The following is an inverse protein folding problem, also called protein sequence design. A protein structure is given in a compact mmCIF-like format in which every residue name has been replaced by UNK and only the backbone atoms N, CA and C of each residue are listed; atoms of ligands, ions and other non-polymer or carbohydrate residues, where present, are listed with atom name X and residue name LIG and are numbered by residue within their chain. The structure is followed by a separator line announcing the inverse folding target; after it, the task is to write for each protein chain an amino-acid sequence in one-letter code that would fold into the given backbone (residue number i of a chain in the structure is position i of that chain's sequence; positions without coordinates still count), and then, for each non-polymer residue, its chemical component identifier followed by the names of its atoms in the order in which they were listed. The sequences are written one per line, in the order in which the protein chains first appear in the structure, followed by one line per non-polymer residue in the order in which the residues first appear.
data_IF_360080918171
#
_entry.id   IF_360080918171
#
_cell.length_a   1.000
_cell.length_b   1.000
_cell.length_c   1.000
_cell.angle_alpha   90.00
_cell.angle_beta   90.00
_cell.angle_gamma   90.00
#
_symmetry.space_group_name_H-M   'P 1'
#
loop_
_entity.id
_entity.type
_entity.pdbx_description
1 polymer ?
#
# COMPACT_ATOMS: atom_id res chain seq x y z
N UNK A 1 7.08 26.82 10.25
CA UNK A 1 6.48 27.23 8.92
C UNK A 1 4.58 26.83 8.83
N UNK A 2 4.02 27.84 8.73
CA UNK A 2 2.34 27.72 8.91
C UNK A 2 2.11 26.73 7.86
N UNK A 3 0.96 25.44 8.17
CA UNK A 3 0.32 24.78 6.86
C UNK A 3 1.88 23.67 6.31
N UNK A 4 2.33 23.72 7.58
CA UNK A 4 3.27 22.22 7.19
C UNK A 4 2.81 20.95 7.26
N UNK A 5 2.68 20.22 6.60
CA UNK A 5 1.88 19.09 6.88
C UNK A 5 3.25 17.89 6.51
N UNK A 6 3.66 17.04 7.53
CA UNK A 6 4.85 15.85 7.53
C UNK A 6 4.05 14.88 7.71
N UNK A 7 3.93 13.79 6.83
CA UNK A 7 3.81 12.46 6.76
C UNK A 7 4.83 11.51 7.12
N UNK A 8 4.91 10.52 7.85
CA UNK A 8 5.46 9.68 8.11
C UNK A 8 4.85 8.28 7.02
N UNK A 9 6.20 8.06 6.20
CA UNK A 9 5.90 7.20 5.32
C UNK A 9 6.43 5.79 5.79
N UNK A 10 6.34 4.44 6.74
CA UNK A 10 6.91 3.80 6.92
C UNK A 10 7.11 2.51 5.98
N UNK A 11 8.61 2.47 5.99
CA UNK A 11 8.41 0.80 4.77
C UNK A 11 8.47 -0.50 5.40
N UNK A 12 7.62 -0.92 4.52
CA UNK A 12 6.84 -2.44 5.55
C UNK A 12 6.10 -2.38 6.59
N UNK A 13 5.38 -3.24 6.65
CA UNK A 13 4.07 -3.44 7.63
C UNK A 13 4.15 -4.89 7.85
N UNK A 14 3.47 -5.01 9.55
CA UNK A 14 2.87 -6.08 9.94
C UNK A 14 1.97 -5.66 10.89
N UNK A 15 0.77 -6.17 10.90
CA UNK A 15 -0.28 -6.27 12.87
C UNK A 15 0.89 -5.82 13.62
N UNK A 16 1.03 -5.03 14.46
CA UNK A 16 1.59 -5.00 15.59
C UNK A 16 1.21 -5.39 16.67
N UNK A 17 1.99 -5.94 17.81
CA UNK A 17 1.36 -6.33 19.19
C UNK A 17 0.93 -4.92 19.66
N UNK A 18 0.43 -4.98 21.15
CA UNK A 18 -0.01 -3.99 21.98
C UNK A 18 0.37 -2.91 22.04
N UNK A 19 1.97 -4.06 22.62
CA UNK A 19 3.27 -3.14 23.18
C UNK A 19 3.87 -2.19 22.28
N UNK A 20 3.82 -2.76 20.21
CA UNK A 20 4.42 -2.06 19.62
C UNK A 20 3.36 -1.27 19.14
N UNK A 21 2.00 -1.51 19.19
CA UNK A 21 1.06 -0.38 18.61
C UNK A 21 1.37 0.91 19.87
N UNK A 22 1.14 0.86 21.13
CA UNK A 22 1.69 1.99 22.25
C UNK A 22 3.67 2.54 22.05
N UNK A 23 4.04 2.18 20.95
CA UNK A 23 5.22 2.46 20.81
C UNK A 23 5.06 3.39 19.65
N UNK A 24 4.21 2.98 18.57
CA UNK A 24 4.42 3.60 17.37
C UNK A 24 3.39 4.59 17.91
N UNK A 25 2.32 4.88 18.49
CA UNK A 25 1.73 5.73 18.61
C UNK A 25 2.72 6.90 19.61
N UNK A 26 3.00 6.50 20.73
CA UNK A 26 4.08 7.51 20.91
C UNK A 26 5.21 8.46 20.44
N UNK A 27 5.70 7.76 19.27
CA UNK A 27 6.63 8.19 18.55
C UNK A 27 5.49 9.08 16.99
N UNK A 28 4.84 8.66 16.29
CA UNK A 28 3.85 9.57 15.66
C UNK A 28 3.23 10.93 16.41
N UNK A 29 3.19 11.05 18.05
CA UNK A 29 3.09 12.32 18.63
C UNK A 29 4.68 12.85 18.96
N UNK A 30 5.39 12.04 19.59
CA UNK A 30 6.35 12.63 20.07
C UNK A 30 7.51 13.48 18.70
N UNK A 31 7.36 12.93 17.57
CA UNK A 31 7.62 13.31 16.32
C UNK A 31 6.86 14.58 15.47
N UNK A 32 5.63 14.43 16.39
CA UNK A 32 4.73 15.56 15.71
C UNK A 32 4.00 15.60 13.94
N UNK A 33 4.35 14.32 13.54
CA UNK A 33 3.90 13.66 12.24
C UNK A 33 2.44 14.39 12.54
N UNK A 34 1.72 14.68 11.15
CA UNK A 34 0.70 15.24 10.55
C UNK A 34 -0.30 13.54 10.01
N UNK A 35 0.05 12.99 9.92
CA UNK A 35 -0.13 11.94 9.20
C UNK A 35 0.79 10.55 8.73
N UNK A 36 0.09 9.16 8.65
CA UNK A 36 0.92 8.19 8.37
C UNK A 36 0.39 7.64 7.12
N UNK A 37 1.53 7.15 6.59
CA UNK A 37 1.25 6.10 5.53
C UNK A 37 1.97 5.60 5.40
N UNK A 38 2.40 4.34 4.40
CA UNK A 38 3.41 3.29 4.64
C UNK A 38 3.68 3.02 2.74
N UNK A 39 5.38 2.71 2.69
CA UNK A 39 5.47 2.66 1.33
C UNK A 39 5.49 1.15 0.76
N UNK A 40 5.28 0.48 1.47
CA UNK A 40 4.55 -1.26 1.35
C UNK A 40 3.77 -1.44 2.46
N UNK A 41 2.90 -2.08 2.16
CA UNK A 41 1.40 -2.40 3.35
C UNK A 41 1.43 -3.84 3.36
N UNK A 42 1.60 -4.67 2.49
CA UNK A 42 1.30 -6.29 2.80
C UNK A 42 2.00 -7.20 3.37
N UNK A 43 3.34 -6.93 3.93
CA UNK A 43 4.25 -7.93 3.83
C UNK A 43 4.95 -8.80 2.65
N UNK A 44 5.71 -10.19 3.28
CA UNK A 44 6.02 -10.81 2.06
C UNK A 44 5.31 -12.06 1.69
N UNK A 45 4.17 -12.13 1.04
CA UNK A 45 3.36 -13.39 0.70
C UNK A 45 3.23 -13.44 -0.54
N UNK A 46 3.47 -15.32 -1.01
CA UNK A 46 4.01 -15.31 -2.00
C UNK A 46 2.54 -14.82 -3.14
N UNK A 47 1.29 -15.20 -2.23
CA UNK A 47 -0.02 -14.41 -2.92
C UNK A 47 -0.46 -13.24 -2.92
N UNK A 48 -0.72 -12.27 -3.86
CA UNK A 48 -1.19 -11.18 -4.00
C UNK A 48 -2.60 -11.12 -3.03
N UNK A 49 -2.94 -12.01 -3.50
CA UNK A 49 -4.71 -11.49 -2.87
C UNK A 49 -4.47 -11.92 -0.90
N UNK A 50 -4.03 -12.52 -0.86
CA UNK A 50 -2.81 -12.54 0.76
C UNK A 50 -2.33 -11.67 1.29
N UNK A 51 -1.50 -10.81 0.48
CA UNK A 51 -0.69 -9.66 0.68
C UNK A 51 -1.89 -8.28 0.89
N UNK A 52 -2.67 -7.96 -0.16
CA UNK A 52 -3.48 -7.30 -0.41
C UNK A 52 -4.59 -7.66 0.89
N UNK A 53 -5.06 -8.51 1.39
CA UNK A 53 -5.83 -8.36 2.67
C UNK A 53 -4.90 -8.13 3.56
N UNK A 54 -3.64 -8.52 3.92
CA UNK A 54 -2.71 -8.09 5.06
C UNK A 54 -2.60 -6.55 4.99
N UNK A 55 -2.57 -5.85 4.12
CA UNK A 55 -2.72 -4.69 3.90
C UNK A 55 -3.51 -3.82 4.38
N UNK A 56 -4.84 -4.16 4.27
CA UNK A 56 -5.76 -3.72 4.85
C UNK A 56 -6.24 -3.97 6.22
N UNK A 57 -5.63 -5.03 6.44
CA UNK A 57 -5.93 -5.36 8.28
C UNK A 57 -4.47 -4.09 8.78
N UNK A 58 -3.60 -4.42 8.33
CA UNK A 58 -2.26 -3.83 8.97
C UNK A 58 -2.80 -2.02 9.16
N UNK A 59 -3.19 -1.41 7.85
CA UNK A 59 -4.37 -0.64 7.55
C UNK A 59 -5.03 0.23 9.13
N UNK A 60 -5.80 -1.44 8.99
CA UNK A 60 -7.00 -0.86 9.74
C UNK A 60 -6.68 -0.85 11.35
N UNK A 61 -6.09 -1.83 11.62
CA UNK A 61 -5.09 -1.43 12.98
C UNK A 61 -4.39 0.39 13.38
N UNK A 62 -3.60 0.29 12.05
CA UNK A 62 -3.19 1.86 12.41
C UNK A 62 -4.21 3.08 12.81
N UNK A 63 -5.41 2.58 11.61
CA UNK A 63 -6.64 3.84 12.07
C UNK A 63 -6.99 3.85 12.74
N UNK A 64 -7.28 2.55 13.55
CA UNK A 64 -8.01 2.23 15.10
C UNK A 64 -6.87 3.12 15.87
N UNK A 65 -5.53 3.18 15.98
CA UNK A 65 -4.81 3.19 17.24
C UNK A 65 -4.39 4.72 17.19
N UNK A 66 -4.56 5.51 15.75
CA UNK A 66 -3.35 6.87 15.33
C UNK A 66 -4.61 7.67 15.64
N UNK A 67 -4.49 8.72 16.41
CA UNK A 67 -5.15 10.37 16.25
C UNK A 67 -5.18 11.09 15.44
N UNK A 68 -4.34 10.81 14.19
CA UNK A 68 -3.83 11.43 13.09
C UNK A 68 -4.30 11.05 11.46
N UNK A 69 -4.98 11.34 10.42
CA UNK A 69 -4.61 10.35 9.35
C UNK A 69 -4.06 9.74 8.93
N UNK A 70 -4.86 8.52 8.52
CA UNK A 70 -3.93 7.06 7.39
C UNK A 70 -4.07 6.85 6.00
N UNK A 71 -2.83 7.44 5.43
CA UNK A 71 -3.58 7.79 3.82
C UNK A 71 -3.31 5.64 3.19
N UNK A 72 -4.15 5.08 2.63
CA UNK A 72 -4.06 4.06 1.97
C UNK A 72 -2.43 3.98 0.87
N UNK A 73 -1.55 3.06 0.91
CA UNK A 73 -0.95 2.63 0.07
C UNK A 73 -0.76 1.23 -0.78
N UNK A 74 -0.89 1.01 -1.48
CA UNK A 74 -1.50 -0.03 -2.58
C UNK A 74 -0.08 -0.80 -3.50
N UNK A 75 0.56 -1.32 -2.84
CA UNK A 75 2.05 -1.70 -3.78
C UNK A 75 1.54 -2.74 -5.01
N UNK A 76 2.35 -2.74 -6.37
CA UNK A 76 2.16 -3.21 -7.64
C UNK A 76 2.38 -5.15 -7.46
N UNK A 77 3.57 -5.21 -6.48
CA UNK A 77 4.15 -6.94 -6.25
C UNK A 77 5.41 -6.42 -5.16
N UNK A 78 6.23 -7.32 -5.03
CA UNK A 78 7.18 -7.68 -4.78
C UNK A 78 8.17 -8.99 -5.03
N UNK A 79 9.52 -8.63 -5.86
CA UNK A 79 10.35 -9.45 -5.99
C UNK A 79 11.82 -8.57 -5.91
N UNK A 80 12.54 -8.56 -4.56
CA UNK A 80 14.17 -8.11 -4.35
C UNK A 80 15.02 -9.35 -5.04
N UNK A 81 14.80 -10.25 -5.61
CA UNK A 81 15.22 -11.56 -5.42
C UNK A 81 16.79 -11.29 -6.29
N UNK A 82 16.42 -10.49 -7.54
CA UNK A 82 17.71 -9.86 -8.19
C UNK A 82 18.79 -9.34 -7.82
N UNK A 83 18.43 -8.14 -6.54
CA UNK A 83 19.92 -7.88 -5.47
C UNK A 83 19.78 -8.92 -4.44
N UNK A 84 19.00 -10.02 -4.33
CA UNK A 84 19.67 -11.05 -3.06
C UNK A 84 19.27 -12.42 -3.37
N UNK A 85 20.85 -12.50 -3.87
CA UNK A 85 20.71 -13.94 -4.57
C UNK A 85 20.44 -15.16 -3.98
N UNK A 86 20.80 -15.15 -2.40
CA UNK A 86 20.30 -15.93 -1.25
C UNK A 86 18.86 -16.13 -1.46
N UNK A 87 17.92 -15.70 -1.90
CA UNK A 87 16.41 -15.47 -1.87
C UNK A 87 15.95 -15.94 -2.88
N UNK A 88 14.78 -16.95 -2.97
CA UNK A 88 14.11 -17.71 -3.87
C UNK A 88 12.98 -17.17 -4.17
N UNK A 89 11.76 -17.90 -4.68
CA UNK A 89 10.47 -18.02 -5.31
C UNK A 89 9.64 -17.79 -3.76
N UNK A 90 9.92 -18.39 -3.29
CA UNK A 90 9.28 -18.23 -2.04
C UNK A 90 9.07 -16.67 -1.11
N UNK A 91 10.29 -15.75 -1.41
CA UNK A 91 10.48 -14.58 -1.08
C UNK A 91 9.99 -13.87 -1.81
N UNK A 92 8.93 -13.96 -3.18
CA UNK A 92 8.75 -13.04 -4.09
C UNK A 92 7.13 -13.59 -3.97
N UNK A 93 6.38 -12.05 -4.17
CA UNK A 93 4.73 -11.97 -3.87
C UNK A 93 4.60 -12.60 -5.76
N UNK A 94 4.04 -13.78 -6.39
CA UNK A 94 3.89 -14.09 -7.62
C UNK A 94 2.88 -15.08 -7.79
N UNK A 95 2.05 -15.17 -6.73
CA UNK A 95 0.49 -15.47 -6.96
C UNK A 95 -0.49 -14.68 -7.31
N UNK A 96 -1.08 -15.16 -7.96
CA UNK A 96 -2.50 -13.97 -8.30
C UNK A 96 -1.65 -12.31 -8.31
N UNK A 97 -0.30 -12.07 -8.36
CA UNK A 97 0.03 -10.79 -9.11
C UNK A 97 0.06 -10.29 -10.20
N UNK A 98 -1.13 -9.80 -10.58
CA UNK A 98 -1.88 -9.41 -11.80
C UNK A 98 -2.43 -7.84 -11.57
N UNK A 99 -2.58 -7.39 -13.15
CA UNK A 99 -3.47 -5.98 -13.19
C UNK A 99 -4.55 -5.42 -12.54
N UNK A 100 -5.43 -7.26 -12.66
CA UNK A 100 -6.79 -7.54 -12.21
C UNK A 100 -7.49 -7.58 -10.26
N UNK A 101 -6.15 -8.00 -9.73
CA UNK A 101 -5.55 -8.13 -8.57
C UNK A 101 -5.60 -6.85 -8.05
N UNK A 102 -4.89 -6.26 -8.29
CA UNK A 102 -4.18 -4.78 -8.25
C UNK A 102 -5.05 -4.13 -8.14
N UNK A 103 -6.14 -3.90 -9.46
CA UNK A 103 -7.40 -3.25 -9.55
C UNK A 103 -8.32 -3.51 -8.09
N UNK A 104 -8.28 -4.44 -8.21
CA UNK A 104 -9.03 -5.01 -6.38
C UNK A 104 -8.75 -4.33 -5.34
N UNK A 105 -7.46 -4.27 -5.46
CA UNK A 105 -6.93 -4.07 -3.99
C UNK A 105 -6.81 -2.07 -4.24
N UNK A 106 -6.98 -1.83 -5.25
CA UNK A 106 -6.62 -0.21 -5.58
C UNK A 106 -8.24 0.18 -4.96
N UNK A 107 -9.04 -0.23 -5.40
CA UNK A 107 -10.95 0.01 -5.47
C UNK A 107 -11.35 0.09 -3.83
N UNK A 108 -10.46 -0.98 -3.21
CA UNK A 108 -10.56 -1.05 -1.74
C UNK A 108 -9.67 0.00 -1.12
N UNK A 109 -8.49 0.31 -1.37
CA UNK A 109 -7.74 1.71 -0.96
C UNK A 109 -9.40 2.76 -1.51
N UNK A 110 -8.99 2.96 -2.46
CA UNK A 110 -10.39 4.04 -2.73
C UNK A 110 -11.63 4.28 -1.98
N UNK A 111 -12.04 3.18 -1.61
CA UNK A 111 -13.20 2.65 -0.64
C UNK A 111 -13.09 3.37 0.48
N UNK A 112 -11.72 3.23 1.27
CA UNK A 112 -11.11 3.50 2.30
C UNK A 112 -11.31 5.15 2.57
N UNK A 113 -10.62 5.56 1.31
CA UNK A 113 -10.53 7.06 1.08
C UNK A 113 -11.85 7.60 0.95
N UNK A 114 -12.46 7.50 0.04
CA UNK A 114 -14.01 7.70 0.28
C UNK A 114 -14.72 7.70 1.70
N UNK A 115 -14.67 6.64 2.25
CA UNK A 115 -15.45 6.58 3.42
C UNK A 115 -14.80 7.55 4.56
N UNK A 116 -13.97 7.99 4.18
CA UNK A 116 -12.56 9.21 5.60
C UNK A 116 -13.07 11.07 5.13
N UNK A 117 -13.97 11.21 4.78
CA UNK A 117 -14.56 12.45 4.48
C UNK A 117 -13.80 13.75 5.17
N UNK A 118 -13.05 13.76 6.12
CA UNK A 118 -12.39 14.49 7.01
C UNK A 118 -11.11 14.10 6.52
N UNK A 119 -10.38 13.43 5.79
CA UNK A 119 -9.40 13.16 5.43
C UNK A 119 -9.17 13.47 3.69
N UNK A 120 -8.12 14.47 3.27
CA UNK A 120 -7.07 14.56 1.73
C UNK A 120 -7.67 12.98 1.19
N UNK A 121 -8.64 13.42 -0.19
CA UNK A 121 -8.57 12.17 -0.72
C UNK A 121 -7.08 12.16 -1.68
N UNK A 122 -6.22 11.34 -0.72
CA UNK A 122 -4.96 10.38 -1.28
C UNK A 122 -4.46 9.65 -1.01
N UNK A 123 -3.99 8.61 -1.83
CA UNK A 123 -3.78 7.18 -2.18
C UNK A 123 -2.68 7.06 -2.77
N UNK A 124 -1.38 6.78 -2.01
CA UNK A 124 -0.06 6.39 -2.95
C UNK A 124 0.01 5.07 -3.81
N UNK A 125 0.56 5.00 -4.61
CA UNK A 125 0.80 3.73 -5.09
C UNK A 125 2.57 3.36 -5.30
N UNK A 126 2.86 1.90 -4.74
CA UNK A 126 4.13 1.74 -4.14
C UNK A 126 4.51 0.60 -5.93
N UNK A 127 5.23 1.14 -6.62
CA UNK A 127 5.63 2.35 -7.00
C UNK A 127 5.73 2.69 -8.85
N UNK A 128 5.85 3.46 -9.24
CA UNK A 128 6.27 4.18 -10.12
C UNK A 128 6.83 3.55 -11.61
N UNK A 129 8.03 3.11 -10.37
CA UNK A 129 9.63 2.65 -11.87
C UNK A 129 10.53 1.81 -10.60
N UNK A 130 9.87 0.99 -9.47
CA UNK A 130 10.39 -0.01 -8.50
C UNK A 130 11.08 -1.02 -9.42
N UNK A 131 12.03 -1.02 -10.47
CA UNK A 131 12.27 -2.47 -11.01
C UNK A 131 12.71 -3.20 -10.32
N UNK A 132 13.64 -3.31 -9.28
CA UNK A 132 14.89 -4.19 -8.82
C UNK A 132 14.20 -4.18 -7.43
N UNK A 133 12.38 -4.21 -7.11
CA UNK A 133 11.60 -4.56 -6.34
C UNK A 133 10.54 -5.55 -7.04
N UNK A 134 10.49 -6.00 -8.38
CA UNK A 134 9.19 -5.98 -8.99
C UNK A 134 7.90 -5.31 -8.77
N UNK A 135 8.04 -3.97 -8.44
CA UNK A 135 7.05 -3.46 -7.99
C UNK A 135 6.89 -2.11 -8.42
N UNK A 136 6.23 -1.81 -10.10
CA UNK A 136 6.57 -1.48 -10.75
C UNK A 136 4.91 -0.96 -11.38
N UNK A 137 4.68 0.32 -11.77
CA UNK A 137 3.45 0.59 -12.48
C UNK A 137 3.87 1.11 -14.76
N UNK A 138 5.06 1.18 -14.30
CA UNK A 138 5.41 1.52 -15.49
C UNK A 138 5.77 0.38 -16.74
N UNK A 139 4.92 0.93 -17.47
CA UNK A 139 4.85 -0.75 -18.93
C UNK A 139 5.75 -1.36 -19.13
N UNK A 140 5.67 -2.19 -18.95
CA UNK A 140 6.78 -3.16 -19.76
C UNK A 140 6.29 -4.18 -20.57
N UNK A 141 7.05 -5.41 -20.86
CA UNK A 141 6.87 -6.23 -22.00
C UNK A 141 6.00 -7.00 -21.57
N UNK A 142 5.83 -7.82 -20.39
CA UNK A 142 4.89 -8.40 -20.16
C UNK A 142 2.98 -8.17 -20.18
N UNK A 143 2.99 -6.76 -19.67
CA UNK A 143 1.35 -6.53 -18.84
C UNK A 143 1.29 -5.18 -19.88
N UNK A 144 2.46 -5.08 -20.45
CA UNK A 144 2.00 -3.89 -21.58
C UNK A 144 1.69 -2.38 -20.44
N UNK A 145 0.37 -1.71 -20.88
CA UNK A 145 -0.45 -0.78 -19.93
C UNK A 145 -1.49 -1.19 -18.84
N UNK A 146 -1.24 -2.80 -19.35
CA UNK A 146 -2.66 -3.27 -18.19
C UNK A 146 -2.62 -2.81 -16.63
N UNK A 147 -1.39 -2.00 -16.27
CA UNK A 147 -1.24 -1.58 -14.92
C UNK A 147 -2.17 -0.13 -14.78
N UNK A 148 -1.50 0.43 -16.04
CA UNK A 148 -1.98 2.15 -15.73
C UNK A 148 -3.33 1.98 -16.25
N UNK A 149 -4.18 1.23 -17.03
CA UNK A 149 -5.42 1.28 -17.48
C UNK A 149 -6.10 0.59 -16.38
N UNK A 150 -5.90 -0.45 -15.14
CA UNK A 150 -6.35 -0.72 -14.06
C UNK A 150 -6.40 0.95 -13.16
N UNK A 151 -5.51 1.71 -13.36
CA UNK A 151 -5.49 2.77 -12.15
C UNK A 151 -6.57 3.83 -13.05
N UNK A 152 -6.91 3.55 -14.45
CA UNK A 152 -8.14 4.43 -14.87
C UNK A 152 -9.23 4.19 -14.55
N UNK A 153 -9.12 3.08 -14.94
CA UNK A 153 -10.92 1.95 -14.72
C UNK A 153 -10.87 1.89 -12.87
N UNK A 154 -10.16 2.28 -12.37
CA UNK A 154 -10.56 2.74 -10.81
C UNK A 154 -10.56 3.74 -10.44
N UNK A 155 -10.28 4.66 -10.31
CA UNK A 155 -10.03 6.33 -10.42
C UNK A 155 -10.87 7.20 -10.89
N UNK A 156 -10.92 6.95 -12.74
CA UNK A 156 -11.53 7.51 -13.56
C UNK A 156 -13.02 7.16 -13.83
N UNK A 157 -13.01 5.92 -14.43
CA UNK A 157 -14.13 5.34 -15.03
C UNK A 157 -15.43 4.50 -13.55
N UNK A 158 -14.51 4.42 -12.13
CA UNK A 158 -15.77 3.90 -11.33
C UNK A 158 -16.06 2.14 -11.76
N UNK A 159 -15.40 1.49 -12.60
CA UNK A 159 -15.36 0.29 -12.79
C UNK A 159 -15.78 -0.58 -11.54
N UNK A 160 -15.12 -0.41 -10.61
CA UNK A 160 -14.78 -0.91 -9.56
C UNK A 160 -16.13 -0.79 -8.67
N UNK A 161 -16.62 0.08 -8.49
CA UNK A 161 -17.68 0.59 -7.72
C UNK A 161 -18.63 -0.03 -7.22
N UNK A 162 -19.10 -0.74 -7.55
CA UNK A 162 -20.39 -1.70 -7.67
C UNK A 162 -19.97 -2.97 -6.88
N UNK A 163 -18.67 -3.42 -6.54
CA UNK A 163 -18.14 -4.21 -5.81
C UNK A 163 -17.54 -4.18 -4.19
#
# INVERSE_FOLDING_TARGET
FPGLHIQWNQGGGSVMSEEAAARFVNNVKAMGFNSVAMYNMGGLNEDYLVYGSNSIRIREQMDTILDVPVFPCVSIGWDDTPRFPAKGMKDVVHYHNTPQSFATLLAKAKKYADSHPEQPKLITINAWNEWVEGSYLLPDMLNGFSYLEAVKEVILDGKYDRY
#
